data_IF_786679130931
#
_entry.id   IF_786679130931
#
_cell.length_a   1.000
_cell.length_b   1.000
_cell.length_c   1.000
_cell.angle_alpha   90.00
_cell.angle_beta   90.00
_cell.angle_gamma   90.00
#
_symmetry.space_group_name_H-M   'P 1'
#
loop_
_entity.id
_entity.type
_entity.pdbx_description
1 polymer ?
#
# COMPACT_ATOMS: atom_id res chain seq x y z
N UNK A 1 13.68 -26.64 -61.94
CA UNK A 1 13.51 -25.14 -60.98
C UNK A 1 12.31 -25.16 -59.99
N UNK A 2 12.79 -25.00 -58.67
CA UNK A 2 12.48 -24.56 -57.58
C UNK A 2 12.91 -23.48 -57.09
N UNK A 3 11.96 -22.32 -57.55
CA UNK A 3 12.48 -20.86 -56.36
C UNK A 3 12.27 -21.14 -55.31
N UNK A 4 12.97 -20.74 -54.37
CA UNK A 4 12.80 -20.65 -53.29
C UNK A 4 12.78 -19.70 -52.54
N UNK A 5 11.79 -18.60 -51.94
CA UNK A 5 11.44 -17.36 -51.59
C UNK A 5 11.77 -17.83 -50.50
N UNK A 6 13.25 -16.87 -50.26
CA UNK A 6 13.71 -16.66 -48.81
C UNK A 6 12.99 -15.48 -48.42
N UNK A 7 11.75 -15.47 -47.54
CA UNK A 7 11.22 -14.79 -46.46
C UNK A 7 12.30 -14.15 -45.37
N UNK A 8 12.94 -13.77 -45.31
CA UNK A 8 13.75 -12.67 -44.39
C UNK A 8 12.52 -12.22 -43.43
N UNK A 9 12.13 -13.12 -42.16
CA UNK A 9 11.66 -12.00 -41.18
C UNK A 9 12.56 -11.14 -40.51
N UNK A 10 12.50 -9.68 -40.68
CA UNK A 10 13.13 -8.80 -40.01
C UNK A 10 12.14 -8.71 -38.69
N UNK A 11 13.27 -9.40 -37.36
CA UNK A 11 12.08 -9.28 -36.31
C UNK A 11 12.54 -7.71 -36.10
N UNK A 12 11.55 -6.45 -35.91
CA UNK A 12 11.62 -5.44 -36.10
C UNK A 12 12.07 -5.88 -34.09
N UNK A 13 12.83 -5.53 -33.59
CA UNK A 13 13.44 -4.93 -32.56
C UNK A 13 12.65 -3.49 -31.63
N UNK A 14 11.48 -4.00 -31.07
CA UNK A 14 10.36 -3.03 -30.59
C UNK A 14 12.00 -2.05 -29.84
N UNK A 15 12.34 -0.85 -30.13
CA UNK A 15 12.84 -0.47 -28.79
C UNK A 15 12.09 -0.08 -27.73
N UNK A 16 12.23 -0.66 -26.92
CA UNK A 16 12.14 -0.63 -25.60
C UNK A 16 12.50 0.93 -25.09
N UNK A 17 11.59 1.71 -24.55
CA UNK A 17 11.68 3.14 -23.83
C UNK A 17 12.51 2.79 -22.49
N UNK A 18 13.67 3.49 -22.96
CA UNK A 18 14.35 3.73 -21.57
C UNK A 18 13.90 3.57 -20.46
N UNK A 19 12.88 4.84 -20.62
CA UNK A 19 11.88 5.15 -18.95
C UNK A 19 11.14 4.16 -18.35
N UNK A 20 11.09 2.63 -19.22
CA UNK A 20 10.28 1.77 -18.72
C UNK A 20 11.17 0.14 -18.50
N UNK A 21 12.41 0.63 -18.16
CA UNK A 21 13.44 -0.14 -17.24
C UNK A 21 13.37 -0.22 -15.80
N UNK A 22 13.32 -1.56 -15.95
CA UNK A 22 13.70 -1.77 -14.24
C UNK A 22 15.02 -2.84 -13.30
N UNK A 23 15.52 -2.00 -14.79
CA UNK A 23 17.19 -2.02 -14.07
C UNK A 23 18.07 -1.46 -12.91
N UNK A 24 17.93 -1.95 -11.58
CA UNK A 24 18.55 -0.91 -10.49
C UNK A 24 19.93 -1.95 -10.33
N UNK A 25 20.85 -0.66 -10.82
CA UNK A 25 21.89 -0.84 -10.50
C UNK A 25 22.70 0.19 -9.33
N UNK A 26 22.12 1.41 -9.01
CA UNK A 26 22.15 2.25 -8.42
C UNK A 26 22.90 2.44 -7.46
N UNK A 27 22.71 1.30 -6.48
CA UNK A 27 23.12 0.59 -5.28
C UNK A 27 24.84 0.73 -5.08
N UNK A 28 25.64 -0.05 -6.43
CA UNK A 28 26.85 -0.40 -7.00
C UNK A 28 27.92 0.93 -7.02
N UNK A 29 27.58 2.27 -7.01
CA UNK A 29 28.17 3.43 -7.29
C UNK A 29 27.86 4.14 -6.39
N UNK A 30 28.08 4.77 -5.71
CA UNK A 30 27.49 5.62 -4.48
C UNK A 30 28.06 7.27 -5.46
N UNK A 31 29.06 7.43 -6.29
CA UNK A 31 29.14 8.56 -6.97
C UNK A 31 28.21 9.48 -7.48
N UNK A 32 27.27 8.51 -8.23
CA UNK A 32 26.67 8.96 -8.96
C UNK A 32 25.23 9.30 -8.25
N UNK A 33 24.99 9.03 -7.05
CA UNK A 33 23.94 9.21 -5.82
C UNK A 33 23.49 10.89 -6.04
N UNK A 34 21.95 10.98 -6.28
CA UNK A 34 21.58 12.28 -5.99
C UNK A 34 21.15 11.95 -4.36
N UNK A 35 20.32 13.75 -3.74
CA UNK A 35 19.80 13.43 -2.65
C UNK A 35 19.05 12.58 -2.39
N UNK A 36 18.04 11.67 -3.52
CA UNK A 36 17.00 10.76 -3.29
C UNK A 36 17.28 9.30 -3.25
N UNK A 37 18.46 9.20 -3.51
CA UNK A 37 19.51 7.69 -3.22
C UNK A 37 20.13 8.29 -1.60
N UNK A 38 20.42 8.76 -1.42
CA UNK A 38 20.87 9.74 -0.04
C UNK A 38 18.96 9.25 0.86
N UNK A 39 18.34 9.76 0.30
CA UNK A 39 17.06 9.65 1.65
C UNK A 39 16.69 8.12 1.77
N UNK A 40 16.61 7.19 0.84
CA UNK A 40 16.58 6.22 0.72
C UNK A 40 17.79 5.72 1.78
N UNK A 41 18.65 5.58 1.59
CA UNK A 41 19.72 4.88 1.95
C UNK A 41 20.00 5.29 4.02
N UNK A 42 19.71 6.60 3.58
CA UNK A 42 19.61 7.51 5.58
C UNK A 42 18.36 7.26 6.13
N UNK A 43 17.11 6.84 5.46
CA UNK A 43 16.42 6.75 6.09
C UNK A 43 15.74 5.03 6.23
N UNK A 44 16.87 4.42 5.66
CA UNK A 44 17.09 2.53 5.54
C UNK A 44 15.84 2.21 4.98
N UNK A 45 15.36 3.01 4.19
CA UNK A 45 14.61 2.33 3.50
C UNK A 45 14.60 1.37 2.08
N UNK A 46 15.11 0.50 2.90
CA UNK A 46 15.44 -1.37 2.23
C UNK A 46 14.24 -2.35 2.71
N UNK A 47 13.67 -2.88 1.36
CA UNK A 47 12.31 -4.14 1.88
C UNK A 47 13.36 -5.16 2.71
N UNK A 48 15.19 -5.55 2.10
CA UNK A 48 15.63 -6.33 2.90
C UNK A 48 16.81 -5.77 3.38
N UNK A 49 17.57 -6.76 4.48
CA UNK A 49 18.79 -6.72 4.95
C UNK A 49 19.41 -6.66 3.61
N UNK A 50 20.49 -5.92 3.03
CA UNK A 50 21.17 -6.04 2.16
C UNK A 50 22.82 -6.53 2.43
N UNK A 51 23.00 -6.90 3.81
CA UNK A 51 23.75 -7.67 4.00
C UNK A 51 23.20 -9.06 4.74
N UNK A 52 21.81 -9.85 4.62
CA UNK A 52 21.48 -11.09 5.01
C UNK A 52 21.79 -11.56 3.96
N UNK A 53 20.76 -13.02 4.17
CA UNK A 53 20.08 -13.99 3.40
C UNK A 53 18.61 -13.80 3.84
N UNK A 54 17.55 -13.27 2.82
CA UNK A 54 16.32 -14.27 2.30
C UNK A 54 16.16 -15.35 2.88
N UNK A 55 15.28 -16.18 3.12
CA UNK A 55 14.71 -17.83 3.35
C UNK A 55 14.10 -17.53 2.22
N UNK A 56 13.73 -18.37 1.26
CA UNK A 56 13.26 -18.97 0.35
C UNK A 56 12.48 -20.38 0.65
N UNK A 57 10.97 -20.19 0.53
CA UNK A 57 10.74 -21.45 0.88
C UNK A 57 9.93 -21.90 -0.58
N UNK A 58 9.16 -23.39 -0.31
CA UNK A 58 8.87 -24.20 -1.34
C UNK A 58 7.42 -23.08 -1.72
N UNK A 59 6.17 -23.28 -2.63
CA UNK A 59 4.66 -23.15 -2.81
C UNK A 59 4.11 -24.13 -2.05
N UNK A 60 4.52 -25.29 -1.32
CA UNK A 60 3.76 -25.96 -0.50
C UNK A 60 3.98 -26.44 0.59
N UNK A 61 5.41 -25.61 0.88
CA UNK A 61 5.85 -25.69 2.61
C UNK A 61 4.51 -24.49 2.89
N UNK A 62 3.79 -24.45 4.10
CA UNK A 62 2.83 -23.75 5.58
C UNK A 62 3.24 -22.53 5.16
N UNK A 63 2.43 -21.69 5.27
CA UNK A 63 2.54 -20.24 5.51
C UNK A 63 2.00 -19.74 6.48
N UNK A 64 3.00 -19.20 7.29
CA UNK A 64 2.06 -18.64 8.67
C UNK A 64 0.75 -17.56 8.72
N UNK A 65 -0.06 -17.78 9.59
CA UNK A 65 -1.18 -16.63 9.44
C UNK A 65 -0.61 -15.55 10.84
N UNK A 66 -0.82 -14.65 10.43
CA UNK A 66 -0.63 -13.27 10.97
C UNK A 66 -1.77 -13.34 11.97
N UNK A 67 -1.40 -12.71 13.35
CA UNK A 67 -2.30 -12.47 14.80
C UNK A 67 -3.23 -11.06 14.23
N UNK A 68 -4.04 -11.07 13.49
CA UNK A 68 -4.81 -9.75 12.59
C UNK A 68 -4.45 -8.75 14.28
N UNK A 69 -5.40 -8.85 15.33
CA UNK A 69 -5.03 -7.80 16.49
C UNK A 69 -3.98 -7.26 16.84
N UNK A 70 -2.76 -7.93 16.15
CA UNK A 70 -1.37 -7.53 16.57
C UNK A 70 -1.25 -6.37 15.48
N UNK A 71 -1.98 -6.18 14.19
CA UNK A 71 -1.51 -5.59 13.39
C UNK A 71 -2.74 -4.26 13.44
N UNK A 72 -3.78 -4.31 14.16
CA UNK A 72 -4.62 -3.14 14.95
C UNK A 72 -3.77 -2.42 15.68
N UNK A 73 -3.08 -3.23 16.51
CA UNK A 73 -2.59 -2.90 17.85
C UNK A 73 -1.49 -1.84 17.42
N UNK A 74 -0.48 -2.42 16.21
CA UNK A 74 0.36 -1.30 15.67
C UNK A 74 -0.02 -0.11 14.48
N UNK A 75 -0.98 -0.08 14.13
CA UNK A 75 -1.92 0.96 13.57
C UNK A 75 -2.56 1.72 14.77
N UNK A 76 -2.99 1.37 15.62
CA UNK A 76 -3.58 2.35 16.53
C UNK A 76 -2.87 2.74 17.77
N UNK A 77 -1.80 1.78 17.53
CA UNK A 77 -0.77 2.54 19.16
C UNK A 77 0.16 4.10 17.49
N UNK A 78 0.36 3.95 16.41
CA UNK A 78 1.34 4.51 15.84
C UNK A 78 0.09 6.04 15.77
N UNK A 79 -1.32 5.68 15.10
CA UNK A 79 -2.14 6.90 15.52
C UNK A 79 -2.66 7.45 16.21
N UNK A 80 -2.73 6.86 17.55
CA UNK A 80 -2.92 7.87 18.75
C UNK A 80 -1.27 8.86 19.15
N UNK A 81 -0.30 8.35 18.85
CA UNK A 81 0.81 9.08 19.05
C UNK A 81 0.68 10.41 18.82
N UNK A 82 0.10 11.21 17.58
CA UNK A 82 -0.15 12.57 17.69
C UNK A 82 -0.86 13.13 18.26
N UNK A 83 -1.90 12.01 18.34
CA UNK A 83 -3.24 12.45 19.07
C UNK A 83 -2.96 13.04 20.30
N UNK A 84 -2.37 11.74 21.11
CA UNK A 84 -1.85 12.24 22.70
C UNK A 84 -0.90 13.44 22.66
N UNK A 85 -0.51 14.04 21.72
CA UNK A 85 0.85 15.25 22.02
C UNK A 85 -0.09 16.43 21.57
N UNK A 86 -1.35 16.56 20.55
CA UNK A 86 -2.48 17.51 20.39
C UNK A 86 -2.87 17.38 21.79
N UNK A 87 -3.86 16.39 22.19
CA UNK A 87 -4.42 16.34 23.44
C UNK A 87 -3.68 16.83 24.63
N UNK A 88 -2.21 16.78 24.99
CA UNK A 88 -1.39 17.18 25.54
C UNK A 88 -0.77 18.45 25.92
N UNK A 89 -0.36 18.65 24.20
CA UNK A 89 -1.21 20.45 23.83
C UNK A 89 -1.68 21.09 24.63
N UNK A 90 -3.06 21.22 24.05
CA UNK A 90 -4.20 21.27 24.19
C UNK A 90 -4.36 21.34 25.78
N UNK A 91 -4.25 20.37 26.77
CA UNK A 91 -4.79 20.76 28.19
C UNK A 91 -3.66 21.33 28.81
N UNK A 92 -2.24 21.51 28.48
CA UNK A 92 -1.43 22.46 28.90
C UNK A 92 -1.57 23.75 28.32
N UNK A 93 -1.92 23.99 27.19
CA UNK A 93 -2.07 25.44 26.94
C UNK A 93 -3.81 26.32 26.97
N UNK A 94 -4.72 25.06 26.89
CA UNK A 94 -6.05 26.00 26.95
C UNK A 94 -6.23 26.30 25.30
N UNK A 95 -5.06 26.25 24.78
CA UNK A 95 -5.03 26.52 22.93
C UNK A 95 -5.22 25.39 21.95
N UNK A 96 -6.12 25.30 21.14
CA UNK A 96 -5.73 24.19 19.92
C UNK A 96 -4.80 24.40 19.20
N UNK A 97 -4.24 23.71 18.37
CA UNK A 97 -3.35 23.64 17.23
C UNK A 97 -4.06 24.79 16.27
N UNK A 98 -2.90 25.49 15.77
CA UNK A 98 -2.96 26.39 14.74
C UNK A 98 -2.99 25.33 13.07
N UNK A 99 -3.88 25.69 11.76
CA UNK A 99 -3.50 24.75 10.69
C UNK A 99 -2.24 24.12 10.59
N UNK A 100 -1.11 25.59 10.35
CA UNK A 100 0.16 24.87 9.97
C UNK A 100 0.69 24.09 11.06
N UNK A 101 0.63 24.20 12.43
CA UNK A 101 0.88 23.50 13.27
C UNK A 101 0.50 21.94 13.50
N UNK A 102 -0.71 21.95 13.19
CA UNK A 102 -1.67 20.46 13.02
C UNK A 102 -0.91 20.08 11.84
N UNK A 103 -0.96 20.90 10.86
CA UNK A 103 -0.11 20.05 9.30
C UNK A 103 0.90 19.48 9.49
N UNK A 104 1.96 20.22 10.72
CA UNK A 104 3.35 19.91 10.94
C UNK A 104 3.02 18.62 11.56
N UNK A 105 2.18 18.41 12.59
CA UNK A 105 2.56 17.12 13.68
C UNK A 105 2.05 16.01 12.57
N UNK A 106 0.98 16.15 12.21
CA UNK A 106 0.08 15.00 11.14
C UNK A 106 1.04 14.75 10.18
N UNK A 107 1.71 15.47 9.21
CA UNK A 107 2.08 14.74 8.26
C UNK A 107 3.69 14.67 8.71
N UNK A 108 4.16 15.01 9.70
CA UNK A 108 5.30 14.41 10.11
C UNK A 108 5.19 13.09 10.46
N UNK A 109 3.96 12.95 11.43
CA UNK A 109 3.64 11.42 12.30
C UNK A 109 3.25 10.89 11.17
N UNK A 110 2.42 11.08 9.88
CA UNK A 110 2.49 9.97 9.10
C UNK A 110 3.23 9.44 8.22
N UNK A 111 4.59 10.35 7.72
CA UNK A 111 5.70 9.93 7.41
C UNK A 111 6.47 9.05 8.32
N UNK A 112 6.96 9.63 9.54
CA UNK A 112 7.68 8.55 10.23
C UNK A 112 6.82 7.17 10.49
N UNK A 113 5.41 7.07 10.78
CA UNK A 113 4.71 5.89 10.56
C UNK A 113 4.84 4.85 9.54
N UNK A 114 5.09 5.47 7.93
CA UNK A 114 4.84 4.61 6.84
C UNK A 114 7.02 4.59 7.01
N UNK A 115 7.60 5.00 7.29
CA UNK A 115 9.29 4.51 7.15
C UNK A 115 9.42 3.67 8.27
N UNK A 116 8.87 3.52 9.67
CA UNK A 116 9.09 2.34 10.62
C UNK A 116 8.19 1.24 10.32
N UNK A 117 7.15 1.57 9.41
CA UNK A 117 6.28 0.45 8.82
C UNK A 117 7.49 -0.93 7.62
N UNK A 118 8.12 0.04 6.73
CA UNK A 118 8.98 -0.27 6.25
C UNK A 118 10.02 -1.11 6.70
N UNK A 119 10.67 -0.73 7.96
CA UNK A 119 11.57 -1.26 8.75
C UNK A 119 11.23 -2.72 9.54
N UNK A 120 9.66 -2.48 9.75
CA UNK A 120 9.00 -3.69 10.27
C UNK A 120 9.14 -4.95 9.17
N UNK A 121 8.36 -4.17 7.76
CA UNK A 121 8.53 -5.12 6.78
C UNK A 121 9.89 -6.16 6.41
N UNK A 122 10.69 -4.87 6.46
CA UNK A 122 11.86 -5.66 6.37
C UNK A 122 12.32 -6.65 7.12
N UNK A 123 12.33 -6.45 8.43
CA UNK A 123 12.25 -7.74 9.79
C UNK A 123 11.66 -9.06 9.31
N UNK A 124 10.31 -8.60 8.57
CA UNK A 124 9.30 -9.61 8.80
C UNK A 124 9.93 -10.25 7.79
N UNK A 125 10.27 -9.50 6.36
CA UNK A 125 10.61 -10.38 5.07
C UNK A 125 11.62 -11.38 5.42
N UNK A 126 12.93 -10.72 6.64
CA UNK A 126 13.97 -11.87 6.86
C UNK A 126 13.66 -13.00 7.22
N UNK A 127 12.76 -13.21 8.48
CA UNK A 127 12.59 -14.09 8.97
C UNK A 127 11.32 -15.18 7.88
N UNK A 128 10.52 -14.58 7.73
CA UNK A 128 9.08 -15.40 6.62
C UNK A 128 9.58 -15.48 5.18
N UNK A 129 10.39 -15.03 4.77
CA UNK A 129 11.08 -14.77 3.16
C UNK A 129 9.93 -13.68 2.44
N UNK A 130 9.32 -14.12 0.96
CA UNK A 130 9.01 -13.87 0.17
C UNK A 130 8.07 -14.67 -0.59
N UNK A 131 6.34 -13.94 -1.30
CA UNK A 131 5.16 -14.89 -2.44
C UNK A 131 6.67 -15.28 -3.42
N UNK A 132 5.98 -16.68 -4.20
CA UNK A 132 7.34 -16.61 -5.40
C UNK A 132 8.21 -16.71 -5.33
N UNK A 133 9.22 -16.32 -4.12
CA UNK A 133 10.53 -16.14 -3.72
C UNK A 133 11.61 -17.55 -4.29
N UNK A 134 11.06 -18.44 -4.32
CA UNK A 134 11.72 -19.78 -5.15
C UNK A 134 11.94 -19.23 -6.89
N UNK A 135 11.33 -18.23 -6.97
CA UNK A 135 11.45 -18.04 -8.84
C UNK A 135 11.90 -16.77 -9.05
N UNK A 136 11.80 -15.95 -8.51
CA UNK A 136 11.74 -14.48 -8.59
C UNK A 136 12.60 -13.38 -7.13
N UNK A 137 13.22 -12.83 -7.40
CA UNK A 137 13.55 -11.99 -5.87
C UNK A 137 12.18 -10.59 -5.80
N UNK A 138 12.14 -10.12 -5.11
CA UNK A 138 11.24 -8.69 -5.15
C UNK A 138 11.96 -7.74 -6.25
N UNK A 139 11.27 -6.83 -6.83
CA UNK A 139 11.73 -5.78 -7.29
C UNK A 139 12.53 -4.95 -6.88
N UNK A 140 13.69 -4.46 -7.28
CA UNK A 140 14.17 -3.26 -6.73
C UNK A 140 13.71 -1.87 -7.39
N UNK A 141 14.24 -1.06 -6.60
CA UNK A 141 13.40 0.74 -7.51
C UNK A 141 14.44 0.45 -8.70
N UNK A 142 14.06 0.98 -9.98
CA UNK A 142 14.83 1.09 -10.79
C UNK A 142 15.87 2.14 -11.07
N UNK A 143 16.97 2.42 -11.66
CA UNK A 143 18.04 3.77 -11.73
C UNK A 143 16.79 4.77 -12.35
N UNK A 144 16.01 4.55 -13.06
CA UNK A 144 15.27 5.85 -13.56
C UNK A 144 14.01 6.20 -12.95
N UNK A 145 13.77 5.24 -11.82
CA UNK A 145 12.65 5.40 -10.54
C UNK A 145 13.02 6.02 -9.45
N UNK A 146 14.38 5.81 -9.13
CA UNK A 146 14.88 6.55 -7.70
C UNK A 146 13.70 8.37 -7.22
N UNK A 147 14.25 8.91 -7.72
CA UNK A 147 13.67 10.27 -7.92
C UNK A 147 12.69 10.41 -7.81
N UNK A 148 11.45 9.71 -8.45
CA UNK A 148 10.75 9.49 -9.14
C UNK A 148 9.40 8.99 -7.57
N UNK A 149 9.94 8.28 -7.31
CA UNK A 149 9.61 6.86 -5.62
C UNK A 149 9.51 7.94 -4.77
N UNK A 150 10.68 8.63 -4.48
CA UNK A 150 11.08 9.25 -3.06
C UNK A 150 9.67 10.56 -3.20
N UNK A 151 9.71 11.63 -4.41
CA UNK A 151 9.01 12.66 -4.94
C UNK A 151 7.55 12.33 -4.62
N UNK A 152 7.34 11.27 -5.13
CA UNK A 152 5.53 10.59 -4.72
C UNK A 152 5.20 9.77 -3.59
N UNK A 153 6.68 9.41 -2.56
CA UNK A 153 6.08 9.15 -1.22
C UNK A 153 5.65 10.53 -0.52
N UNK A 154 6.64 11.78 -0.57
CA UNK A 154 6.28 12.95 -0.57
C UNK A 154 5.15 13.86 -0.51
N UNK A 155 5.08 13.52 -1.59
CA UNK A 155 3.50 14.48 -2.49
C UNK A 155 2.76 14.00 -1.68
N UNK A 156 2.62 12.68 -2.19
CA UNK A 156 1.43 11.99 -1.65
C UNK A 156 0.73 11.52 -0.08
N UNK A 157 2.08 11.90 0.83
CA UNK A 157 1.84 11.93 2.16
C UNK A 157 1.33 13.51 2.35
N UNK A 158 1.72 14.02 1.71
CA UNK A 158 1.64 15.63 2.37
C UNK A 158 0.77 15.97 1.50
N UNK A 159 -0.33 15.99 0.58
CA UNK A 159 -1.07 16.48 -0.08
C UNK A 159 -2.26 15.61 0.75
N UNK A 160 -2.59 14.37 0.72
CA UNK A 160 -3.63 13.97 1.72
C UNK A 160 -3.83 14.25 3.35
N UNK A 161 -2.53 15.07 3.64
CA UNK A 161 -2.66 15.74 5.07
C UNK A 161 -3.23 17.15 4.99
N UNK A 162 -2.72 17.72 3.68
CA UNK A 162 -3.58 19.09 3.42
C UNK A 162 -4.77 19.37 3.38
N UNK A 163 -5.35 17.91 2.17
CA UNK A 163 -6.35 17.83 2.27
C UNK A 163 -7.38 17.39 3.40
N UNK A 164 -7.06 16.56 3.80
CA UNK A 164 -7.71 16.26 5.37
C UNK A 164 -7.83 17.28 6.37
N UNK A 165 -6.51 17.95 6.36
CA UNK A 165 -6.94 19.34 7.55
C UNK A 165 -7.63 20.67 6.60
N UNK A 166 -7.35 20.81 5.48
CA UNK A 166 -8.28 21.84 5.13
C UNK A 166 -9.70 21.90 4.96
N UNK A 167 -9.93 20.59 5.11
CA UNK A 167 -11.79 20.11 4.65
C UNK A 167 -12.49 20.01 6.16
N UNK A 168 -11.64 19.00 7.11
CA UNK A 168 -12.11 18.60 8.28
C UNK A 168 -11.78 18.87 9.67
N UNK A 169 -10.59 19.52 9.31
CA UNK A 169 -10.22 20.37 10.63
C UNK A 169 -10.54 21.59 10.98
N UNK A 170 -11.66 21.24 12.59
CA UNK A 170 -11.86 22.43 13.39
C UNK A 170 -11.14 23.09 14.51
N UNK A 171 -11.20 24.42 14.68
CA UNK A 171 -10.60 25.03 15.95
C UNK A 171 -11.09 24.76 16.74
N UNK A 172 -12.28 24.87 16.95
CA UNK A 172 -13.16 24.31 17.90
C UNK A 172 -13.34 22.83 18.66
N UNK A 173 -12.65 21.62 17.75
CA UNK A 173 -12.51 20.48 17.92
C UNK A 173 -11.23 19.78 18.44
N UNK A 174 -11.15 19.19 19.15
CA UNK A 174 -9.93 18.46 19.72
C UNK A 174 -9.92 16.91 19.69
N UNK A 175 -8.88 16.04 19.80
CA UNK A 175 -8.57 14.80 19.84
C UNK A 175 -9.59 14.02 21.00
N UNK A 176 -9.61 15.17 21.85
CA UNK A 176 -11.00 14.38 23.19
C UNK A 176 -12.38 14.38 22.50
N UNK A 177 -12.79 15.34 21.54
CA UNK A 177 -14.00 15.33 21.12
C UNK A 177 -14.39 14.45 20.03
N UNK A 178 -13.44 13.06 19.66
CA UNK A 178 -13.54 12.08 18.77
C UNK A 178 -14.92 11.74 18.89
N UNK A 179 -15.31 10.78 18.14
CA UNK A 179 -16.73 10.39 18.32
C UNK A 179 -16.62 8.65 18.24
N UNK A 180 -15.86 8.29 19.66
CA UNK A 180 -14.67 7.38 20.10
C UNK A 180 -15.72 5.96 19.67
N UNK A 181 -16.87 6.07 19.84
CA UNK A 181 -18.03 4.48 19.79
C UNK A 181 -18.40 4.63 18.07
N UNK A 182 -18.36 5.55 17.43
CA UNK A 182 -18.18 4.94 15.89
C UNK A 182 -17.35 4.98 14.85
N UNK A 183 -16.00 4.91 16.21
CA UNK A 183 -14.43 4.59 15.05
C UNK A 183 -14.12 3.39 14.38
N UNK A 184 -14.94 2.12 15.26
CA UNK A 184 -14.66 1.10 14.68
C UNK A 184 -15.38 0.82 13.61
N UNK A 185 -16.60 1.41 13.45
CA UNK A 185 -17.92 1.05 12.51
C UNK A 185 -16.84 1.96 11.21
N UNK A 186 -16.41 2.99 11.34
CA UNK A 186 -15.71 4.34 10.79
C UNK A 186 -14.55 3.69 9.93
N UNK A 187 -13.84 2.84 10.72
CA UNK A 187 -12.97 2.22 10.26
C UNK A 187 -13.23 1.02 8.75
N UNK A 188 -14.03 -0.12 9.82
CA UNK A 188 -14.36 -1.11 8.73
C UNK A 188 -14.93 -0.74 7.47
N UNK A 189 -15.97 0.25 7.35
CA UNK A 189 -17.15 1.08 6.70
C UNK A 189 -15.60 1.57 5.29
N UNK A 190 -15.30 2.46 5.70
CA UNK A 190 -14.19 3.35 4.96
C UNK A 190 -13.25 2.55 4.24
N UNK A 191 -12.69 1.72 5.18
CA UNK A 191 -12.10 0.56 3.92
C UNK A 191 -12.76 0.00 2.67
N UNK A 192 -14.06 -0.72 3.21
CA UNK A 192 -14.90 -0.90 1.99
C UNK A 192 -15.32 0.06 1.09
N UNK A 193 -15.97 1.23 1.59
CA UNK A 193 -15.84 2.43 0.65
C UNK A 193 -14.78 2.98 -0.15
N UNK A 194 -13.66 3.03 0.35
CA UNK A 194 -12.59 3.49 -0.55
C UNK A 194 -12.25 2.30 -1.20
N UNK A 195 -12.52 0.87 -1.27
CA UNK A 195 -12.35 0.11 -2.20
C UNK A 195 -13.19 -0.51 -2.72
N UNK A 196 -14.70 0.39 -2.59
CA UNK A 196 -15.76 0.27 -3.99
C UNK A 196 -15.61 1.02 -5.19
N UNK A 197 -14.73 2.38 -4.45
CA UNK A 197 -14.39 3.33 -5.91
C UNK A 197 -13.20 3.06 -6.61
N UNK A 198 -11.96 3.06 -5.36
CA UNK A 198 -10.67 2.18 -6.31
C UNK A 198 -11.26 1.19 -6.96
N UNK A 199 -11.70 -0.05 -6.85
CA UNK A 199 -11.93 -0.88 -7.23
C UNK A 199 -12.45 -0.75 -9.00
N UNK A 200 -13.62 -0.06 -8.85
CA UNK A 200 -13.99 1.04 -10.33
C UNK A 200 -12.87 1.66 -11.18
N UNK A 201 -12.80 2.43 -9.93
CA UNK A 201 -11.42 2.99 -11.22
C UNK A 201 -10.35 2.24 -11.49
N UNK A 202 -9.81 1.46 -10.83
CA UNK A 202 -8.47 0.37 -11.34
C UNK A 202 -9.34 -0.48 -12.14
N UNK A 203 -10.18 -0.93 -12.28
CA UNK A 203 -10.57 -1.82 -13.38
C UNK A 203 -11.00 -1.10 -14.42
N UNK A 204 -11.38 0.00 -14.20
CA UNK A 204 -11.42 1.16 -15.55
C UNK A 204 -9.99 1.36 -16.35
N UNK A 205 -8.95 1.61 -15.48
CA UNK A 205 -8.04 1.94 -15.78
C UNK A 205 -7.27 0.87 -16.37
N UNK A 206 -7.60 -0.43 -16.07
CA UNK A 206 -7.08 -1.90 -16.86
C UNK A 206 -8.08 -1.85 -18.28
N UNK A 207 -9.15 -1.35 -18.21
CA UNK A 207 -10.20 -2.17 -19.30
C UNK A 207 -10.01 -1.03 -20.38
N UNK A 208 -9.68 0.43 -20.46
CA UNK A 208 -9.81 1.18 -21.05
C UNK A 208 -8.22 1.71 -21.58
N UNK A 209 -8.10 1.39 -23.21
CA UNK A 209 -6.31 1.83 -23.33
C UNK A 209 -5.86 3.12 -22.92
N UNK A 210 -7.02 4.71 -22.95
CA UNK A 210 -6.44 5.99 -22.36
C UNK A 210 -6.43 5.82 -21.18
N UNK A 211 -6.56 5.42 -20.09
CA UNK A 211 -6.38 5.08 -18.96
C UNK A 211 -5.67 4.43 -18.61
N UNK A 212 -5.22 3.05 -19.32
CA UNK A 212 -4.16 2.22 -18.97
C UNK A 212 -2.79 2.57 -18.88
N UNK A 213 -2.64 3.84 -19.97
CA UNK A 213 -1.16 4.77 -19.72
C UNK A 213 -0.53 5.23 -18.72
N UNK A 214 -1.44 5.19 -18.28
CA UNK A 214 -1.25 6.03 -16.49
C UNK A 214 -1.14 5.31 -15.26
N UNK A 215 -1.77 3.77 -15.58
CA UNK A 215 -1.26 2.70 -14.79
C UNK A 215 -0.50 1.50 -14.94
N UNK A 216 -0.08 1.54 -16.43
CA UNK A 216 1.14 0.67 -17.09
C UNK A 216 2.32 0.65 -16.28
N UNK A 217 2.52 2.32 -15.98
CA UNK A 217 4.24 2.13 -15.37
C UNK A 217 4.04 1.19 -13.70
N UNK A 218 2.83 1.68 -13.16
CA UNK A 218 2.78 0.90 -11.89
C UNK A 218 2.96 -0.63 -12.04
N UNK A 219 2.55 -1.31 -13.40
CA UNK A 219 2.57 -2.68 -13.46
C UNK A 219 3.96 -3.24 -14.49
N UNK A 220 4.55 -2.58 -14.57
CA UNK A 220 6.27 -2.61 -14.83
C UNK A 220 6.77 -3.43 -13.43
N UNK A 221 6.11 -3.78 -12.08
CA UNK A 221 6.74 -3.99 -10.79
C UNK A 221 6.04 -5.63 -11.32
N UNK A 222 6.99 -6.43 -11.08
CA UNK A 222 6.15 -7.67 -11.36
C UNK A 222 6.11 -8.17 -9.61
N UNK A 223 7.02 -8.07 -8.84
CA UNK A 223 7.07 -8.59 -7.57
C UNK A 223 7.18 -7.41 -6.84
N UNK A 224 5.90 -6.55 -6.59
CA UNK A 224 6.27 -4.94 -6.37
C UNK A 224 7.09 -5.16 -4.96
N UNK A 225 7.93 -4.00 -4.33
CA UNK A 225 7.52 -3.74 -2.63
C UNK A 225 7.06 -2.66 -2.53
N UNK A 226 6.85 -2.38 -1.01
CA UNK A 226 6.29 -1.15 -0.62
C UNK A 226 6.60 0.09 -1.23
N UNK A 227 7.65 0.48 -1.33
CA UNK A 227 8.42 1.50 -1.82
C UNK A 227 7.87 1.94 -3.55
N UNK A 228 7.54 0.67 -4.04
CA UNK A 228 6.95 0.62 -5.76
C UNK A 228 5.22 0.58 -5.53
N UNK A 229 4.86 0.92 -4.67
CA UNK A 229 3.28 1.36 -4.45
C UNK A 229 3.54 2.65 -5.36
N UNK A 230 4.20 3.65 -4.67
CA UNK A 230 4.32 4.88 -5.21
C UNK A 230 5.29 5.32 -6.62
N UNK A 231 5.57 3.63 -7.21
CA UNK A 231 6.18 4.01 -8.52
C UNK A 231 4.90 3.76 -9.73
N UNK A 232 4.07 4.90 -10.37
CA UNK A 232 3.28 5.37 -10.65
C UNK A 232 2.94 6.63 -11.71
N UNK A 233 2.23 7.15 -12.45
CA UNK A 233 2.47 8.17 -13.12
C UNK A 233 1.10 9.52 -11.99
N UNK A 234 1.84 10.48 -12.41
CA UNK A 234 1.23 11.76 -11.52
C UNK A 234 -0.34 11.76 -11.50
N UNK A 235 -1.13 11.03 -12.61
CA UNK A 235 -2.61 11.20 -12.88
C UNK A 235 -3.30 10.26 -12.13
N UNK A 236 -2.29 9.13 -12.08
CA UNK A 236 -3.02 7.76 -10.94
C UNK A 236 -2.70 8.34 -9.61
N UNK A 237 -1.87 8.75 -9.30
CA UNK A 237 -1.05 9.24 -7.99
C UNK A 237 -2.15 10.37 -7.22
N UNK A 238 -2.44 11.25 -7.99
CA UNK A 238 -3.51 12.31 -7.65
C UNK A 238 -4.93 11.33 -7.82
N UNK A 239 -5.30 10.46 -8.11
CA UNK A 239 -6.70 9.80 -8.16
C UNK A 239 -6.68 9.33 -6.66
N UNK A 240 -5.72 8.17 -6.39
CA UNK A 240 -4.94 7.05 -5.39
C UNK A 240 -5.07 8.03 -3.97
N UNK A 241 -4.63 9.44 -3.93
CA UNK A 241 -4.05 10.27 -2.80
C UNK A 241 -5.46 11.35 -2.46
N UNK A 242 -5.98 11.90 -3.90
CA UNK A 242 -7.27 12.71 -3.44
C UNK A 242 -8.83 12.59 -4.16
N UNK A 243 -8.78 12.08 -5.31
CA UNK A 243 -10.23 11.75 -6.21
C UNK A 243 -10.97 10.60 -5.27
N UNK A 244 -10.02 9.38 -5.10
CA UNK A 244 -10.80 8.12 -3.86
C UNK A 244 -11.30 8.59 -2.16
N UNK A 245 -9.91 9.07 -2.12
CA UNK A 245 -10.42 9.23 -0.19
C UNK A 245 -11.78 10.50 -0.32
N UNK A 246 -11.76 11.41 -1.18
CA UNK A 246 -12.82 12.21 -0.99
C UNK A 246 -13.91 11.86 -1.40
N UNK A 247 -14.08 10.68 -2.33
CA UNK A 247 -15.11 9.99 -2.72
C UNK A 247 -15.48 9.10 -1.83
N UNK A 248 -14.61 8.66 -1.18
CA UNK A 248 -14.83 7.56 -0.04
C UNK A 248 -15.81 8.35 1.44
N UNK A 249 -15.16 9.49 1.74
CA UNK A 249 -15.48 10.59 2.96
C UNK A 249 -17.16 11.23 2.63
N UNK A 250 -17.12 11.37 1.11
CA UNK A 250 -18.50 12.04 0.59
C UNK A 250 -19.29 10.99 1.17
N UNK A 251 -19.23 9.92 0.40
CA UNK A 251 -19.86 8.29 1.07
C UNK A 251 -20.30 8.14 2.12
N UNK A 252 -19.30 8.47 3.37
CA UNK A 252 -19.01 8.35 4.47
C UNK A 252 -20.38 9.56 5.15
N UNK A 253 -19.92 10.39 4.66
CA UNK A 253 -20.84 11.57 4.94
C UNK A 253 -22.35 11.33 4.59
N UNK A 254 -22.78 10.83 3.57
CA UNK A 254 -23.91 10.46 3.02
C UNK A 254 -24.51 10.03 3.57
N UNK A 255 -24.16 8.80 3.99
CA UNK A 255 -24.55 7.59 4.66
C UNK A 255 -24.58 7.95 6.58
N UNK A 256 -24.48 9.17 7.24
CA UNK A 256 -25.00 10.32 8.10
C UNK A 256 -23.44 9.80 9.46
N UNK A 257 -22.37 8.87 8.66
CA UNK A 257 -21.52 8.96 9.94
C UNK A 257 -20.73 10.14 10.38
N UNK A 258 -20.11 9.95 12.14
CA UNK A 258 -19.87 11.58 11.84
C UNK A 258 -18.57 11.74 11.24
N UNK A 259 -17.30 11.38 11.26
CA UNK A 259 -16.10 11.22 10.51
C UNK A 259 -15.75 12.78 10.53
N UNK A 260 -15.16 13.20 11.70
CA UNK A 260 -14.28 14.51 11.74
C UNK A 260 -12.54 14.20 11.07
N UNK A 261 -11.69 14.87 11.68
CA UNK A 261 -10.76 14.96 11.07
C UNK A 261 -9.73 13.87 11.77
N UNK A 262 -10.39 13.75 12.86
CA UNK A 262 -9.45 12.50 14.06
C UNK A 262 -9.88 11.31 14.11
N UNK A 263 -11.13 11.16 13.06
CA UNK A 263 -11.58 9.80 12.39
C UNK A 263 -11.34 9.58 11.40
N UNK A 264 -10.92 10.26 10.89
CA UNK A 264 -10.25 10.24 8.96
C UNK A 264 -8.99 9.82 8.99
N UNK A 265 -8.08 10.55 10.42
CA UNK A 265 -6.94 10.44 10.58
C UNK A 265 -6.38 9.13 10.97
N UNK A 266 -7.24 8.85 11.83
CA UNK A 266 -7.22 7.18 12.02
C UNK A 266 -7.48 6.26 11.01
N UNK A 267 -8.45 6.34 10.20
CA UNK A 267 -8.89 5.69 8.87
C UNK A 267 -8.03 5.80 7.99
N UNK A 268 -7.07 6.74 7.30
CA UNK A 268 -5.76 6.46 6.51
C UNK A 268 -4.41 5.67 6.82
N UNK A 269 -4.49 5.76 8.71
CA UNK A 269 -3.42 5.06 9.16
C UNK A 269 -3.28 3.58 8.44
N UNK A 270 -5.17 3.10 8.68
CA UNK A 270 -5.09 1.65 8.10
C UNK A 270 -5.60 1.59 6.43
N UNK A 271 -5.36 2.51 5.87
CA UNK A 271 -5.35 2.90 4.56
C UNK A 271 -4.08 2.76 3.88
N UNK A 272 -2.99 3.32 4.81
CA UNK A 272 -1.76 3.60 4.53
C UNK A 272 -0.81 2.38 4.62
N UNK A 273 -1.41 1.98 6.11
CA UNK A 273 -0.78 0.41 6.65
C UNK A 273 -0.76 -0.67 5.47
N UNK A 274 -2.59 -0.74 4.90
CA UNK A 274 -3.04 -2.13 3.44
C UNK A 274 -2.22 -1.64 2.62
N UNK A 275 -1.95 -0.48 2.34
CA UNK A 275 -1.21 -0.12 0.93
C UNK A 275 0.21 -0.61 1.11
N UNK A 276 1.06 -0.23 1.83
CA UNK A 276 2.40 -1.25 1.80
C UNK A 276 2.41 -2.49 2.41
N UNK A 277 1.85 -3.12 3.51
CA UNK A 277 1.79 -4.80 3.22
C UNK A 277 1.36 -5.20 2.23
N UNK A 278 0.20 -4.81 1.73
CA UNK A 278 -0.08 -5.12 0.18
C UNK A 278 0.68 -5.22 -1.18
N UNK A 279 1.26 -4.46 -1.05
CA UNK A 279 2.93 -4.27 -1.90
C UNK A 279 3.90 -5.14 -1.49
N UNK A 280 3.82 -5.51 -0.04
CA UNK A 280 4.89 -6.15 0.45
C UNK A 280 5.71 -7.73 0.42
N UNK A 281 4.38 -8.05 -0.73
CA UNK A 281 4.94 -9.50 -0.91
C UNK A 281 5.12 -10.62 -0.14
N UNK A 282 5.33 -10.16 1.06
CA UNK A 282 5.85 -11.37 2.22
C UNK A 282 5.00 -12.32 2.68
N UNK A 283 5.54 -13.39 2.93
CA UNK A 283 5.18 -14.67 2.74
C UNK A 283 4.50 -14.82 4.13
N UNK A 284 3.31 -14.43 4.57
CA UNK A 284 2.76 -14.50 5.84
C UNK A 284 0.74 -14.65 5.05
N UNK A 285 0.32 -15.35 5.94
CA UNK A 285 -1.18 -15.22 5.40
C UNK A 285 -2.03 -14.06 6.42
N UNK A 286 -2.02 -12.74 5.97
CA UNK A 286 -2.68 -11.94 6.30
C UNK A 286 -2.60 -10.73 5.26
N UNK A 287 -3.10 -9.17 5.37
CA UNK A 287 -3.39 -8.16 4.86
C UNK A 287 -3.79 -7.01 4.89
N UNK A 288 -4.65 -6.42 4.91
CA UNK A 288 -5.73 -5.55 5.09
C UNK A 288 -6.33 -5.46 6.37
N UNK A 289 -5.79 -4.93 7.33
CA UNK A 289 -6.72 -5.16 8.53
C UNK A 289 -8.06 -4.18 8.59
N UNK A 290 -9.00 -4.76 9.24
CA UNK A 290 -10.27 -4.04 9.20
C UNK A 290 -11.19 -4.28 10.14
N UNK A 291 -11.74 -3.63 10.38
CA UNK A 291 -12.36 -3.57 12.07
C UNK A 291 -13.66 -4.58 11.80
N UNK A 292 -13.86 -4.94 10.44
CA UNK A 292 -15.15 -6.07 9.39
C UNK A 292 -14.25 -6.84 9.41
N UNK A 293 -13.53 -7.06 9.35
CA UNK A 293 -12.33 -8.55 8.66
C UNK A 293 -13.05 -10.32 9.08
N UNK A 294 -14.38 -10.61 10.23
CA UNK A 294 -14.70 -11.20 10.65
C UNK A 294 -15.86 -11.50 9.70
N UNK A 295 -16.84 -10.24 9.62
CA UNK A 295 -17.69 -10.38 8.48
C UNK A 295 -17.11 -10.55 7.26
N UNK A 296 -16.34 -10.33 6.55
CA UNK A 296 -15.63 -10.42 4.88
C UNK A 296 -14.73 -12.11 5.07
N UNK A 297 -14.34 -12.68 6.46
CA UNK A 297 -14.13 -13.65 6.24
C UNK A 297 -15.01 -14.82 5.95
N UNK A 298 -16.51 -14.74 6.53
CA UNK A 298 -17.19 -15.61 6.41
C UNK A 298 -17.58 -15.19 4.71
N UNK A 299 -17.38 -14.68 3.90
CA UNK A 299 -17.74 -14.47 2.75
C UNK A 299 -16.63 -14.53 1.63
N UNK A 300 -15.40 -15.19 2.27
CA UNK A 300 -13.93 -15.16 1.66
C UNK A 300 -13.71 -14.00 0.72
N UNK A 301 -14.33 -12.91 1.31
CA UNK A 301 -13.84 -11.34 0.89
C UNK A 301 -12.71 -10.74 1.55
N UNK A 302 -11.93 -10.96 2.68
CA UNK A 302 -11.02 -10.98 2.76
C UNK A 302 -9.42 -10.54 2.50
N UNK A 303 -9.16 -9.86 2.33
CA UNK A 303 -7.67 -9.13 1.12
C UNK A 303 -6.60 -9.91 2.08
N UNK A 304 -5.82 -10.49 1.70
CA UNK A 304 -4.72 -10.84 2.16
C UNK A 304 -3.41 -10.20 1.21
N UNK A 305 -1.90 -10.46 1.51
CA UNK A 305 -1.25 -9.77 0.53
C UNK A 305 -0.85 -10.64 -0.87
N UNK A 306 -1.40 -11.82 -0.89
CA UNK A 306 -1.35 -12.76 -2.25
C UNK A 306 -2.24 -12.20 -3.11
N UNK A 307 -3.62 -11.72 -2.70
CA UNK A 307 -4.22 -10.89 -3.82
C UNK A 307 -3.64 -9.80 -4.58
N UNK A 308 -3.07 -9.00 -3.99
CA UNK A 308 -2.44 -7.69 -4.45
C UNK A 308 -1.38 -8.59 -5.11
N UNK A 309 -0.28 -9.59 -4.47
CA UNK A 309 1.06 -9.52 -4.92
C UNK A 309 0.40 -10.56 -6.71
N UNK A 310 -0.47 -11.32 -6.50
CA UNK A 310 -1.36 -12.06 -8.18
C UNK A 310 -1.58 -11.22 -9.21
N UNK A 311 -2.27 -9.93 -8.27
CA UNK A 311 -2.61 -8.55 -9.69
C UNK A 311 -1.56 -8.17 -10.01
N UNK A 312 0.06 -8.27 -9.53
CA UNK A 312 0.88 -7.49 -10.48
C UNK A 312 1.65 -8.68 -11.03
N UNK A 313 1.75 -9.76 -10.36
CA UNK A 313 2.49 -10.85 -11.03
C UNK A 313 1.92 -11.15 -12.67
N UNK A 314 0.75 -12.05 -12.70
CA UNK A 314 -0.39 -12.22 -13.74
C UNK A 314 -1.37 -11.18 -14.40
N UNK A 315 -1.60 -9.84 -13.65
CA UNK A 315 -1.86 -8.49 -14.14
C UNK A 315 -0.64 -7.79 -15.22
N UNK A 316 -1.33 -7.62 -16.07
CA UNK A 316 -1.62 -6.63 -16.99
C UNK A 316 -2.38 -5.64 -17.82
N UNK A 317 -2.81 -5.38 -19.04
CA UNK A 317 -3.77 -4.70 -19.22
C UNK A 317 -5.46 -5.69 -19.12
N UNK A 318 -4.88 -6.88 -19.25
CA UNK A 318 -6.39 -8.19 -18.68
C UNK A 318 -5.75 -8.51 -17.30
N UNK A 319 -6.61 -7.79 -15.89
CA UNK A 319 -6.42 -8.49 -15.01
C UNK A 319 -7.35 -9.11 -13.93
N UNK A 320 -6.96 -8.75 -12.98
CA UNK A 320 -8.06 -9.62 -11.87
C UNK A 320 -7.60 -9.17 -10.30
N UNK A 321 -8.13 -9.28 -9.32
CA UNK A 321 -7.92 -9.12 -7.57
C UNK A 321 -7.92 -7.29 -7.73
N UNK A 322 -9.15 -6.44 -8.36
CA UNK A 322 -8.68 -5.37 -8.44
C UNK A 322 -9.18 -4.30 -7.01
N UNK A 323 -9.10 -5.29 -6.17
CA UNK A 323 -9.16 -4.23 -4.49
C UNK A 323 -7.97 -4.14 -4.26
N UNK A 324 -8.10 -3.17 -3.20
CA UNK A 324 -6.57 -2.79 -2.55
C UNK A 324 -7.05 -2.92 -0.73
N UNK A 325 -8.48 -2.93 -0.51
CA UNK A 325 -8.50 -3.19 0.80
C UNK A 325 -9.29 -4.45 1.37
N UNK A 326 -9.95 -4.78 0.58
CA UNK A 326 -11.11 -5.80 0.71
C UNK A 326 -10.60 -6.26 -1.15
N UNK A 327 -11.34 -7.62 -0.82
CA UNK A 327 -11.71 -9.15 -1.65
C UNK A 327 -13.19 -8.40 -2.15
N UNK A 328 -14.20 -7.78 -1.80
CA UNK A 328 -15.62 -8.06 -1.82
C UNK A 328 -15.79 -7.52 -3.04
N UNK A 329 -15.30 -6.98 -3.65
CA UNK A 329 -15.81 -6.07 -4.72
C UNK A 329 -15.44 -7.23 -6.18
N UNK A 330 -14.33 -7.81 -6.17
CA UNK A 330 -13.67 -8.77 -6.58
C UNK A 330 -14.75 -10.01 -6.56
N UNK A 331 -14.81 -9.94 -5.38
CA UNK A 331 -16.13 -11.48 -4.99
C UNK A 331 -17.59 -11.45 -5.87
N UNK A 332 -17.87 -9.83 -5.98
CA UNK A 332 -19.03 -9.61 -6.11
C UNK A 332 -19.49 -9.63 -7.59
N UNK A 333 -18.37 -8.95 -8.34
CA UNK A 333 -18.11 -8.71 -9.94
C UNK A 333 -17.26 -10.23 -10.19
N UNK A 334 -17.05 -11.14 -9.94
CA UNK A 334 -16.88 -12.28 -10.62
C UNK A 334 -14.45 -12.03 -11.34
N UNK A 335 -14.00 -11.22 -10.14
CA UNK A 335 -12.28 -10.70 -10.65
C UNK A 335 -11.17 -11.19 -9.92
N UNK A 336 -12.13 -12.25 -8.62
CA UNK A 336 -10.97 -13.01 -8.20
C UNK A 336 -9.80 -13.79 -9.48
N UNK A 337 -8.99 -13.83 -8.71
CA UNK A 337 -7.54 -14.99 -8.85
C UNK A 337 -7.51 -16.20 -7.98
N UNK A 338 -7.50 -17.19 -7.89
CA UNK A 338 -7.47 -17.94 -6.94
C UNK A 338 -5.95 -18.02 -6.40
N UNK A 339 -6.01 -18.18 -4.89
CA UNK A 339 -4.24 -18.11 -4.51
C UNK A 339 -3.65 -19.61 -4.62
N UNK A 340 -2.67 -19.28 -4.90
CA UNK A 340 -1.65 -19.95 -4.89
C UNK A 340 -1.02 -20.77 -3.48
N UNK A 341 -0.39 -19.96 -2.82
CA UNK A 341 0.55 -19.93 -1.59
C UNK A 341 -0.50 -20.16 -0.31
N UNK A 342 -1.50 -18.56 -0.10
CA UNK A 342 -2.38 -18.26 0.80
C UNK A 342 -3.52 -19.41 0.61
N UNK A 343 -4.10 -20.25 0.35
CA UNK A 343 -5.01 -21.25 0.06
C UNK A 343 -5.22 -22.00 1.30
N UNK A 344 -6.21 -22.11 1.91
CA UNK A 344 -6.60 -22.86 3.39
C UNK A 344 -6.30 -23.88 4.05
N UNK A 345 -5.80 -24.82 3.14
CA UNK A 345 -5.07 -26.05 3.74
C UNK A 345 -3.48 -25.87 3.80
N UNK A 346 -2.96 -24.77 3.39
CA UNK A 346 -1.31 -24.33 3.35
C UNK A 346 -0.90 -23.56 4.59
N UNK A 347 -2.14 -23.02 5.06
CA UNK A 347 -1.64 -21.60 5.96
C UNK A 347 -1.89 -22.82 7.61
N UNK A 348 -0.73 -21.85 8.10
CA UNK A 348 -0.22 -22.43 9.45
C UNK A 348 -1.09 -21.53 10.62
N UNK A 349 -2.35 -22.08 10.52
CA UNK A 349 -2.81 -21.38 12.32
C UNK A 349 -2.12 -21.31 13.71
N UNK A 350 -1.40 -22.53 13.57
CA UNK A 350 -0.51 -23.04 15.06
C UNK A 350 0.53 -21.70 15.40
N UNK A 351 1.79 -21.68 14.28
CA UNK A 351 2.62 -20.84 14.50
C UNK A 351 2.60 -19.50 13.48
N UNK A 352 1.54 -18.64 14.46
CA UNK A 352 0.75 -17.24 13.84
C UNK A 352 2.02 -16.46 14.03
N UNK A 353 2.26 -15.44 13.11
CA UNK A 353 3.24 -14.62 13.29
C UNK A 353 2.56 -13.28 14.20
N UNK A 354 3.54 -12.68 14.83
CA UNK A 354 2.74 -11.24 15.53
C UNK A 354 3.30 -10.30 15.37
N UNK A 355 3.01 -9.29 14.30
CA UNK A 355 3.49 -7.65 14.08
C UNK A 355 4.17 -7.33 15.09
N UNK A 356 5.73 -6.96 14.56
CA UNK A 356 6.28 -5.90 15.89
C UNK A 356 6.12 -4.97 15.93
N UNK A 357 5.96 -4.53 17.34
CA UNK A 357 5.82 -3.03 17.22
C UNK A 357 6.97 -2.37 16.99
N UNK A 358 8.11 -2.71 17.19
CA UNK A 358 9.63 -1.78 17.74
C UNK A 358 10.38 -3.00 16.36
#
# INVERSE_FOLDING_TARGET
MRNIFNMSTKTETVKRNPADSMVSTWRHDRTQWSLWHWMIELLGLHLIDLKGEVPVFSKKQKIPAVREWTLHLWILLHAAIPLALHHAFVKYTGQNLGLLAAFGLYSTAFKLNGIHEMHIMRRLGQLYGFLDGDKHPRDEIPDVGVGKVIRELISTSTFRMIMAIYLTYQPNETPSTMSWQWLPLEIGIYSITVDFWFYWYHRLMHSTGPLWKFHRRHHLTKHPNPLLSAYADHEQEFMDITGIPLLAYGTMKAMGLPMGFYEWWVCFQYIAFSEFIGHSGLRIHGGAPSTLNWLLELFDAELVIEDHDLHHRYGWRKSHNYGKQTRLWDRIFGTCLDRIESVKDNVDYENRVTMPLL
#
